data_IF_945765825486
#
_entry.id   IF_945765825486
#
_cell.length_a   1.000
_cell.length_b   1.000
_cell.length_c   1.000
_cell.angle_alpha   90.00
_cell.angle_beta   90.00
_cell.angle_gamma   90.00
#
_symmetry.space_group_name_H-M   'P 1'
#
loop_
_entity.id
_entity.type
_entity.pdbx_description
1 polymer ?
#
# COMPACT_ATOMS: atom_id res chain seq x y z
N UNK A 1 28.98 -50.16 -14.48
CA UNK A 1 28.19 -48.94 -14.94
C UNK A 1 26.67 -49.00 -14.95
N UNK A 2 26.52 -48.56 -12.94
CA UNK A 2 25.22 -48.39 -12.51
C UNK A 2 25.30 -47.61 -11.10
N UNK A 3 26.73 -46.91 -11.01
CA UNK A 3 26.64 -46.26 -9.95
C UNK A 3 26.59 -44.96 -10.33
N UNK A 4 27.16 -44.59 -11.38
CA UNK A 4 27.16 -43.20 -12.40
C UNK A 4 25.91 -42.76 -12.35
N UNK A 5 25.08 -43.12 -12.61
CA UNK A 5 23.50 -42.90 -12.73
C UNK A 5 23.03 -42.59 -11.60
N UNK A 6 23.10 -43.18 -10.62
CA UNK A 6 22.53 -42.99 -9.13
C UNK A 6 22.64 -41.36 -9.07
N UNK A 7 24.33 -40.93 -9.04
CA UNK A 7 24.83 -39.81 -8.48
C UNK A 7 24.56 -38.37 -9.33
N UNK A 8 24.44 -38.98 -10.74
CA UNK A 8 23.69 -37.75 -11.75
C UNK A 8 22.15 -37.60 -11.79
N UNK A 9 21.95 -38.29 -11.08
CA UNK A 9 20.23 -38.27 -10.73
C UNK A 9 20.34 -37.41 -9.18
N UNK A 10 21.07 -37.88 -8.53
CA UNK A 10 21.19 -37.06 -6.98
C UNK A 10 21.63 -35.55 -7.11
N UNK A 11 22.70 -35.09 -7.83
CA UNK A 11 22.68 -33.77 -8.11
C UNK A 11 21.85 -33.35 -8.89
N UNK A 12 21.43 -33.48 -9.88
CA UNK A 12 20.03 -32.91 -11.04
C UNK A 12 18.90 -32.84 -10.01
N UNK A 13 18.74 -33.55 -8.80
CA UNK A 13 17.55 -33.33 -7.89
C UNK A 13 18.07 -32.39 -6.80
N UNK A 14 19.57 -31.91 -6.51
CA UNK A 14 19.78 -31.44 -5.30
C UNK A 14 19.99 -29.45 -6.51
N UNK A 15 20.17 -29.68 -7.73
CA UNK A 15 20.29 -28.52 -8.36
C UNK A 15 18.93 -27.86 -8.39
N UNK A 16 17.55 -28.75 -8.84
CA UNK A 16 16.62 -28.92 -8.69
C UNK A 16 15.75 -27.60 -7.66
N UNK A 17 16.03 -28.55 -6.55
CA UNK A 17 15.74 -28.29 -5.63
C UNK A 17 16.53 -26.89 -4.74
N UNK A 18 17.30 -26.59 -5.28
CA UNK A 18 17.78 -25.05 -5.06
C UNK A 18 17.70 -23.32 -6.09
N UNK A 19 16.80 -24.43 -7.28
CA UNK A 19 16.17 -23.66 -8.34
C UNK A 19 14.63 -23.35 -7.82
N UNK A 20 14.26 -24.47 -6.64
CA UNK A 20 12.92 -23.60 -6.22
C UNK A 20 12.59 -22.44 -5.84
N UNK A 21 11.95 -21.44 -6.59
CA UNK A 21 12.82 -20.26 -6.30
C UNK A 21 12.31 -19.36 -5.48
N UNK A 22 13.40 -18.01 -5.22
CA UNK A 22 13.55 -17.10 -4.44
C UNK A 22 12.12 -16.51 -5.36
N UNK A 23 11.34 -17.06 -6.14
CA UNK A 23 9.97 -16.20 -6.41
C UNK A 23 9.31 -16.06 -5.49
N UNK A 24 10.06 -15.38 -4.24
CA UNK A 24 8.89 -14.61 -3.35
C UNK A 24 7.86 -14.22 -4.20
N UNK A 25 6.87 -14.76 -4.90
CA UNK A 25 5.51 -14.24 -5.39
C UNK A 25 4.94 -13.07 -5.04
N UNK A 26 5.42 -11.72 -5.80
CA UNK A 26 5.15 -10.27 -5.99
C UNK A 26 3.94 -10.17 -4.98
N UNK A 27 4.46 -10.07 -3.60
CA UNK A 27 2.41 -9.99 -3.27
C UNK A 27 1.78 -8.90 -3.46
N UNK A 28 0.31 -9.58 -3.90
CA UNK A 28 -0.36 -8.31 -4.68
C UNK A 28 -0.60 -7.37 -3.42
N UNK A 29 0.07 -6.05 -4.35
CA UNK A 29 -0.47 -4.70 -3.48
C UNK A 29 -1.78 -4.35 -3.54
N UNK A 30 -2.69 -4.60 -2.37
CA UNK A 30 -3.60 -3.62 -2.49
C UNK A 30 -3.74 -1.84 -1.91
N UNK A 31 -4.03 -1.25 -3.11
CA UNK A 31 -3.59 0.20 -3.39
C UNK A 31 -4.99 0.64 -3.21
N UNK A 32 -4.78 1.92 -2.40
CA UNK A 32 -6.49 2.61 -1.68
C UNK A 32 -5.76 3.96 -2.02
N UNK A 33 -7.29 4.80 -2.74
CA UNK A 33 -7.07 6.35 -2.68
C UNK A 33 -7.16 7.11 -1.71
N UNK A 34 -6.94 8.01 -1.72
CA UNK A 34 -7.40 8.70 -0.26
C UNK A 34 -7.67 10.16 -1.07
N UNK A 35 -8.86 11.14 -0.91
CA UNK A 35 -9.22 12.07 -1.38
C UNK A 35 -9.48 13.53 -0.33
N UNK A 36 -8.22 14.73 -0.62
CA UNK A 36 -8.71 14.96 0.16
C UNK A 36 -9.53 16.01 1.25
N UNK A 37 -10.69 16.10 0.18
CA UNK A 37 -11.77 16.32 0.86
C UNK A 37 -12.90 15.17 1.11
N UNK A 38 -13.08 14.02 1.42
CA UNK A 38 -13.93 12.75 1.21
C UNK A 38 -13.39 13.24 2.98
N UNK A 39 -13.14 14.39 4.10
CA UNK A 39 -13.44 14.41 5.37
C UNK A 39 -14.61 15.04 5.55
N UNK A 40 -15.31 15.69 4.07
CA UNK A 40 -16.37 16.79 4.17
C UNK A 40 -17.95 15.67 4.47
N UNK A 41 -18.31 15.99 5.18
CA UNK A 41 -20.10 15.46 5.35
C UNK A 41 -21.00 14.93 4.04
N UNK A 42 -20.79 16.14 2.62
CA UNK A 42 -21.37 15.82 1.72
C UNK A 42 -20.20 14.69 0.69
N UNK A 43 -19.15 14.39 1.33
CA UNK A 43 -18.28 13.61 0.36
C UNK A 43 -17.85 12.35 1.22
N UNK A 44 -18.78 12.15 2.02
CA UNK A 44 -18.77 10.43 3.06
C UNK A 44 -18.63 10.95 4.16
N UNK A 45 -17.71 11.43 5.08
CA UNK A 45 -17.16 11.87 6.27
C UNK A 45 -16.17 11.10 6.54
N UNK A 46 -15.62 10.44 5.41
CA UNK A 46 -14.49 9.55 5.62
C UNK A 46 -13.27 10.23 6.06
N UNK A 47 -12.78 9.99 7.05
CA UNK A 47 -11.45 10.09 7.60
C UNK A 47 -10.12 9.04 7.11
N UNK A 48 -8.55 8.85 7.22
CA UNK A 48 -7.99 7.94 6.94
C UNK A 48 -7.67 7.25 8.39
N UNK A 49 -8.22 7.53 9.51
CA UNK A 49 -8.41 6.80 10.88
C UNK A 49 -9.83 5.79 10.70
N UNK A 50 -10.45 5.92 9.77
CA UNK A 50 -11.89 4.64 9.21
C UNK A 50 -11.29 4.22 8.26
N UNK A 51 -9.64 4.37 7.74
CA UNK A 51 -9.07 2.80 7.13
C UNK A 51 -9.38 1.85 7.20
N UNK A 52 -9.89 0.65 6.77
CA UNK A 52 -9.54 -1.16 7.22
C UNK A 52 -8.05 -0.96 6.89
N UNK A 53 -6.67 -0.64 7.46
CA UNK A 53 -5.27 -1.21 7.63
C UNK A 53 -5.01 -2.31 7.60
N UNK A 54 -6.03 -3.76 8.03
CA UNK A 54 -5.58 -5.09 7.48
C UNK A 54 -5.89 -5.20 5.63
N UNK A 55 -6.22 -4.73 5.25
CA UNK A 55 -6.68 -4.43 3.96
C UNK A 55 -5.67 -3.68 2.88
N UNK A 56 -5.45 -2.44 3.41
CA UNK A 56 -4.47 -1.66 2.28
C UNK A 56 -3.40 -2.23 2.70
N UNK A 57 -2.75 -2.00 1.67
CA UNK A 57 -0.98 -1.85 1.49
C UNK A 57 -0.01 -0.74 1.56
N UNK A 58 -0.96 0.18 0.61
CA UNK A 58 -0.53 1.45 0.04
C UNK A 58 -1.92 2.03 0.63
N UNK A 59 -1.88 3.50 0.57
CA UNK A 59 -2.53 4.51 0.36
C UNK A 59 -1.86 5.45 -0.70
N UNK A 60 -2.30 5.87 -1.66
CA UNK A 60 -1.97 7.26 -2.39
C UNK A 60 -2.89 8.71 -2.11
N UNK A 61 -2.27 9.36 -1.75
CA UNK A 61 -2.87 10.60 -1.68
C UNK A 61 -3.70 11.15 -2.45
N UNK A 62 -4.36 11.53 -2.70
CA UNK A 62 -4.48 12.28 -4.41
C UNK A 62 -5.96 13.39 -4.23
N UNK A 63 -5.87 14.62 -5.48
CA UNK A 63 -5.12 14.53 -6.40
C UNK A 63 -4.22 15.85 -6.35
N UNK A 64 -3.15 15.71 -6.69
CA UNK A 64 -2.16 16.86 -6.68
C UNK A 64 -2.96 17.18 -8.18
N UNK A 65 -2.51 18.52 -8.08
CA UNK A 65 -3.21 19.69 -9.12
C UNK A 65 -1.81 20.39 -9.83
N UNK A 66 -1.58 19.90 -11.03
CA UNK A 66 -0.22 20.45 -11.67
C UNK A 66 -0.92 21.88 -12.21
N UNK A 67 -0.21 22.67 -12.56
CA UNK A 67 0.24 24.26 -12.50
C UNK A 67 0.50 24.43 -14.01
N UNK A 68 0.33 25.34 -14.50
CA UNK A 68 1.30 26.11 -15.69
C UNK A 68 2.21 26.22 -15.74
N UNK A 69 3.19 26.22 -15.13
CA UNK A 69 4.47 26.81 -14.12
C UNK A 69 5.16 25.53 -14.10
N UNK A 70 4.24 24.02 -14.65
CA UNK A 70 4.91 23.22 -13.84
C UNK A 70 5.31 22.54 -12.59
N UNK A 71 4.92 23.65 -11.36
CA UNK A 71 4.66 23.32 -9.86
C UNK A 71 3.48 22.07 -10.07
N UNK A 72 3.14 21.46 -8.72
CA UNK A 72 1.95 20.99 -8.15
C UNK A 72 1.38 21.89 -7.16
N UNK A 73 0.22 21.80 -6.92
CA UNK A 73 -0.39 22.21 -5.67
C UNK A 73 -1.29 21.14 -4.75
N UNK A 74 -2.28 21.59 -3.74
CA UNK A 74 -2.90 20.68 -2.94
C UNK A 74 -4.20 21.44 -3.95
N UNK A 75 -5.28 20.81 -3.99
CA UNK A 75 -6.76 20.99 -4.45
C UNK A 75 -7.54 21.94 -3.37
N UNK A 76 -7.29 21.31 -2.33
CA UNK A 76 -8.41 22.03 -1.21
C UNK A 76 -7.09 21.75 0.16
N UNK A 77 -6.18 23.11 0.47
CA UNK A 77 -5.58 23.18 1.59
C UNK A 77 -5.67 22.84 2.65
N UNK A 78 -7.39 23.29 2.86
CA UNK A 78 -8.10 23.25 4.43
C UNK A 78 -8.20 22.01 4.51
N UNK A 79 -8.60 21.22 4.08
CA UNK A 79 -8.94 19.82 3.99
C UNK A 79 -7.44 19.30 4.30
N UNK A 80 -6.44 19.36 4.01
CA UNK A 80 -5.58 18.90 3.36
C UNK A 80 -4.35 18.95 4.86
N UNK A 81 -4.43 20.09 5.02
CA UNK A 81 -3.13 20.01 6.13
C UNK A 81 -3.75 21.51 6.68
N UNK A 82 -4.32 22.03 7.19
CA UNK A 82 -4.92 23.36 8.03
C UNK A 82 -5.84 22.84 9.26
N UNK A 83 -6.95 21.62 8.64
CA UNK A 83 -8.22 21.29 9.46
C UNK A 83 -7.19 20.19 10.06
N UNK A 84 -7.50 20.51 11.66
CA UNK A 84 -7.18 19.51 12.77
C UNK A 84 -8.10 18.33 12.94
N UNK A 85 -7.37 16.95 12.36
CA UNK A 85 -8.11 15.65 12.46
C UNK A 85 -7.90 14.82 13.39
N UNK A 86 -9.03 14.62 14.25
CA UNK A 86 -8.61 13.93 15.81
C UNK A 86 -9.28 12.67 15.67
N UNK A 87 -8.42 12.02 16.09
CA UNK A 87 -8.77 10.63 15.64
C UNK A 87 -9.24 10.12 17.08
N UNK A 88 -10.30 9.49 17.60
CA UNK A 88 -11.04 9.28 18.96
C UNK A 88 -10.91 8.44 19.40
N UNK A 89 -9.95 7.27 18.65
CA UNK A 89 -9.45 6.09 19.75
C UNK A 89 -8.43 6.48 19.89
N UNK A 90 -7.77 7.56 19.65
CA UNK A 90 -6.47 8.01 20.80
C UNK A 90 -6.31 8.87 21.54
N UNK A 91 -7.36 9.67 21.26
CA UNK A 91 -7.63 11.22 22.04
C UNK A 91 -8.79 11.10 22.75
N UNK A 92 -9.49 10.27 22.87
CA UNK A 92 -10.70 10.33 23.61
C UNK A 92 -11.96 11.31 22.74
N UNK A 93 -13.28 10.83 22.68
CA UNK A 93 -14.45 11.48 21.74
C UNK A 93 -15.20 13.16 22.48
N UNK A 94 -14.11 13.48 23.08
CA UNK A 94 -14.35 14.76 23.65
C UNK A 94 -13.40 15.63 23.68
N UNK A 95 -12.88 16.04 22.03
CA UNK A 95 -11.56 16.94 21.56
C UNK A 95 -12.75 16.88 19.96
#
# INVERSE_FOLDING_TARGET
MWLHSKAIRATALTLLALAIPTIQAAKYRNIVYFKEWTTYAPEGDFHLFDLDWSRATHVKYGFAVPQADGTVTLDDPYAAIIRNYFDPDVFGSNY
#
